data_IF_700405150161
#
_entry.id   IF_700405150161
#
_cell.length_a   1.000
_cell.length_b   1.000
_cell.length_c   1.000
_cell.angle_alpha   90.00
_cell.angle_beta   90.00
_cell.angle_gamma   90.00
#
_symmetry.space_group_name_H-M   'P 1'
#
loop_
_entity.id
_entity.type
_entity.pdbx_description
1 polymer ?
#
# COMPACT_ATOMS: atom_id res chain seq x y z
N UNK A 1 0.54 -27.41 -26.25
CA UNK A 1 0.33 -26.24 -24.89
C UNK A 1 -1.49 -26.39 -25.37
N UNK A 2 -2.19 -26.21 -23.37
CA UNK A 2 -3.35 -26.14 -23.28
C UNK A 2 -3.39 -24.75 -23.74
N UNK A 3 -5.21 -24.58 -24.19
CA UNK A 3 -5.93 -23.19 -24.16
C UNK A 3 -5.72 -22.59 -23.20
N UNK A 4 -5.59 -22.75 -22.44
CA UNK A 4 -5.14 -22.03 -20.88
C UNK A 4 -3.51 -21.51 -21.18
N UNK A 5 -3.10 -21.83 -21.24
CA UNK A 5 -1.61 -21.69 -21.06
C UNK A 5 -1.16 -20.13 -21.94
N UNK A 6 -1.85 -20.85 -23.48
CA UNK A 6 -2.05 -19.63 -24.31
C UNK A 6 -2.82 -18.09 -23.81
N UNK A 7 -4.30 -18.29 -23.36
CA UNK A 7 -4.29 -17.10 -23.01
C UNK A 7 -3.57 -16.57 -21.94
N UNK A 8 -2.91 -16.99 -20.87
CA UNK A 8 -2.00 -15.96 -19.72
C UNK A 8 -1.18 -15.84 -20.46
N UNK A 9 -0.31 -16.65 -21.57
CA UNK A 9 0.98 -15.81 -22.34
C UNK A 9 0.50 -15.17 -22.74
N UNK A 10 -0.78 -14.85 -23.47
CA UNK A 10 -0.95 -13.41 -24.68
C UNK A 10 -1.72 -12.54 -24.05
N UNK A 11 -2.11 -12.76 -22.35
CA UNK A 11 -2.71 -11.90 -21.74
C UNK A 11 -2.11 -11.18 -20.69
N UNK A 12 -0.40 -11.36 -20.79
CA UNK A 12 0.45 -11.31 -19.38
C UNK A 12 0.79 -10.20 -19.03
N UNK A 13 0.07 -9.18 -19.74
CA UNK A 13 0.85 -7.65 -19.58
C UNK A 13 -0.71 -7.56 -18.26
N UNK A 14 -1.62 -7.63 -18.66
CA UNK A 14 -2.69 -7.43 -17.98
C UNK A 14 -2.82 -8.04 -16.42
N UNK A 15 -1.92 -9.36 -15.80
CA UNK A 15 -1.97 -9.21 -14.54
C UNK A 15 -0.26 -8.79 -14.23
N UNK A 16 -0.55 -8.34 -12.77
CA UNK A 16 0.63 -7.73 -11.95
C UNK A 16 1.37 -9.19 -11.17
N UNK A 17 2.85 -9.87 -12.03
CA UNK A 17 3.37 -10.90 -11.89
C UNK A 17 4.19 -10.52 -10.29
N UNK A 18 4.53 -9.24 -10.18
CA UNK A 18 5.30 -8.23 -9.16
C UNK A 18 4.20 -7.20 -8.63
N UNK A 19 4.30 -6.21 -7.72
CA UNK A 19 4.00 -5.47 -7.32
C UNK A 19 4.48 -4.09 -8.22
N UNK A 20 5.21 -4.23 -8.55
CA UNK A 20 5.81 -3.43 -10.00
C UNK A 20 5.18 -2.78 -11.39
N UNK A 21 4.49 -4.05 -11.50
CA UNK A 21 3.36 -4.07 -12.59
C UNK A 21 2.10 -3.45 -12.14
N UNK A 22 1.89 -3.33 -11.26
CA UNK A 22 0.63 -2.60 -10.90
C UNK A 22 0.53 -0.63 -10.84
N UNK A 23 0.47 -0.70 -12.10
CA UNK A 23 0.29 1.05 -12.68
C UNK A 23 -0.71 1.79 -11.67
N UNK A 24 -0.71 2.26 -11.02
CA UNK A 24 -2.03 2.34 -10.48
C UNK A 24 -3.17 3.31 -11.15
N UNK A 25 -3.90 3.43 -11.01
CA UNK A 25 -5.03 4.01 -11.43
C UNK A 25 -4.75 5.97 -11.03
N UNK A 26 -4.26 6.46 -12.70
CA UNK A 26 -4.11 7.60 -12.67
C UNK A 26 -4.90 8.67 -11.81
N UNK A 27 -4.26 9.70 -10.87
CA UNK A 27 -5.08 10.82 -10.04
C UNK A 27 -5.80 11.53 -11.18
N UNK A 28 -5.81 11.41 -12.29
CA UNK A 28 -6.21 12.30 -13.53
C UNK A 28 -7.76 11.74 -13.96
N UNK A 29 -7.51 10.21 -13.87
CA UNK A 29 -8.71 9.18 -14.03
C UNK A 29 -9.92 9.18 -12.67
N UNK A 30 -9.32 8.97 -11.68
CA UNK A 30 -9.78 8.77 -10.48
C UNK A 30 -9.65 9.72 -9.12
N UNK A 31 -9.94 10.06 -8.01
CA UNK A 31 -9.28 10.08 -6.91
C UNK A 31 -10.40 10.68 -5.66
N UNK A 32 -10.61 9.48 -5.28
CA UNK A 32 -11.73 9.03 -3.60
C UNK A 32 -11.64 10.52 -3.50
N UNK A 33 -12.68 11.09 -2.40
CA UNK A 33 -12.62 12.00 -1.49
C UNK A 33 -13.33 11.40 -0.83
N UNK A 34 -12.87 10.96 0.58
CA UNK A 34 -13.61 10.60 1.81
C UNK A 34 -14.41 11.48 2.57
N UNK A 35 -15.79 10.88 2.33
CA UNK A 35 -16.35 12.15 3.63
C UNK A 35 -16.28 12.09 4.90
N UNK A 36 -15.88 13.25 5.13
CA UNK A 36 -15.71 13.45 6.96
C UNK A 36 -16.68 14.25 7.64
N UNK A 37 -16.95 13.97 8.68
CA UNK A 37 -17.97 14.97 9.68
C UNK A 37 -17.52 16.12 9.61
N UNK A 38 -18.84 17.16 9.30
CA UNK A 38 -18.63 18.54 9.81
C UNK A 38 -17.36 18.76 10.78
N UNK A 39 -17.86 18.24 12.19
CA UNK A 39 -17.19 18.37 13.16
C UNK A 39 -16.47 17.49 13.51
N UNK A 40 -15.69 16.86 12.35
CA UNK A 40 -15.02 16.06 12.92
C UNK A 40 -13.57 16.66 13.07
N UNK A 41 -12.91 16.03 14.64
CA UNK A 41 -11.47 16.98 14.70
C UNK A 41 -10.52 16.16 14.32
N UNK A 42 -9.52 16.54 13.90
CA UNK A 42 -8.15 16.29 13.46
C UNK A 42 -7.54 15.40 14.57
N UNK A 43 -7.20 13.87 14.82
CA UNK A 43 -6.74 13.43 15.63
C UNK A 43 -5.53 12.37 15.52
N UNK A 44 -4.03 13.12 15.86
CA UNK A 44 -2.47 12.86 15.71
C UNK A 44 -2.33 11.30 17.06
N UNK A 45 -2.42 10.53 16.72
CA UNK A 45 -2.56 9.36 17.85
C UNK A 45 -0.91 9.35 17.66
N UNK A 46 -0.26 9.46 19.36
CA UNK A 46 0.81 9.33 19.85
C UNK A 46 1.89 7.98 19.04
N UNK A 47 2.75 8.72 18.14
CA UNK A 47 3.98 7.29 18.00
C UNK A 47 4.27 6.43 19.04
N UNK A 48 3.80 4.93 18.23
CA UNK A 48 4.13 4.15 19.51
C UNK A 48 5.75 3.57 19.21
N UNK A 49 6.75 3.35 20.31
CA UNK A 49 7.87 2.58 20.04
C UNK A 49 7.90 0.91 19.42
N UNK A 50 8.67 0.92 18.72
CA UNK A 50 8.52 -0.35 17.60
C UNK A 50 10.23 -0.68 18.25
N UNK A 51 10.05 -2.25 18.37
CA UNK A 51 11.69 -2.69 18.80
C UNK A 51 12.28 -3.09 17.40
N UNK A 52 13.75 -3.01 17.05
CA UNK A 52 14.52 -3.09 16.21
C UNK A 52 14.28 -3.94 15.35
N UNK A 53 14.07 -5.30 15.78
CA UNK A 53 13.82 -6.37 15.21
C UNK A 53 12.75 -6.51 14.20
N UNK A 54 11.74 -5.60 14.44
CA UNK A 54 10.42 -4.75 13.96
C UNK A 54 10.76 -3.64 12.80
N UNK A 55 11.30 -2.91 13.28
CA UNK A 55 12.05 -1.49 12.10
C UNK A 55 12.27 -2.36 10.78
N UNK A 56 13.47 -2.92 10.51
CA UNK A 56 13.19 -3.42 9.74
C UNK A 56 12.53 -4.07 8.51
N UNK A 57 11.83 -4.63 8.73
CA UNK A 57 10.79 -4.86 7.69
C UNK A 57 9.65 -4.08 7.30
N UNK A 58 9.01 -3.01 8.45
CA UNK A 58 8.86 -2.17 8.03
C UNK A 58 9.12 -0.99 7.29
N UNK A 59 10.27 -0.51 7.15
CA UNK A 59 11.64 0.08 6.68
C UNK A 59 11.32 -0.86 4.73
N UNK A 60 11.36 -1.64 4.83
CA UNK A 60 11.78 -2.47 3.49
C UNK A 60 10.06 -2.51 2.93
N UNK A 61 9.16 -2.51 3.78
CA UNK A 61 8.21 -2.62 3.11
C UNK A 61 7.55 -0.91 2.90
N UNK A 62 7.42 0.12 3.77
CA UNK A 62 7.75 1.52 3.11
C UNK A 62 8.29 1.47 1.90
N UNK A 63 9.90 1.24 2.15
CA UNK A 63 10.38 1.63 0.60
C UNK A 63 9.87 0.91 -0.51
N UNK A 64 9.25 0.04 -0.38
CA UNK A 64 8.46 -0.84 -1.37
C UNK A 64 7.58 -0.56 -1.79
N UNK A 65 6.83 0.10 -1.02
CA UNK A 65 5.46 0.85 -1.54
C UNK A 65 5.33 2.26 -2.13
N UNK A 66 6.69 3.32 -1.31
CA UNK A 66 7.52 4.41 -1.86
C UNK A 66 7.97 4.07 -3.72
N UNK A 67 8.65 3.04 -3.59
CA UNK A 67 8.84 2.98 -5.43
C UNK A 67 7.88 3.05 -6.30
N UNK A 68 6.90 2.27 -5.42
CA UNK A 68 5.93 1.93 -6.71
C UNK A 68 4.70 3.09 -6.62
N UNK A 69 5.11 4.14 -5.72
CA UNK A 69 4.41 5.35 -5.52
C UNK A 69 2.84 5.31 -5.27
N UNK A 70 2.59 3.93 -4.53
CA UNK A 70 1.45 3.77 -4.02
C UNK A 70 0.86 4.25 -2.12
N UNK A 71 2.20 4.63 -2.05
CA UNK A 71 2.66 5.96 -0.88
C UNK A 71 3.21 7.09 -1.58
N UNK A 72 3.45 8.18 -0.36
CA UNK A 72 3.99 9.55 -0.93
C UNK A 72 4.23 9.80 0.75
N UNK A 73 5.60 10.98 0.64
CA UNK A 73 5.79 11.97 2.04
C UNK A 73 4.76 12.83 1.87
N UNK A 74 3.97 13.06 2.98
CA UNK A 74 3.01 14.64 2.94
C UNK A 74 3.27 15.14 4.10
N UNK A 75 3.58 16.28 4.38
CA UNK A 75 3.79 17.31 5.64
C UNK A 75 2.29 17.48 6.11
N UNK A 76 1.32 16.11 7.21
CA UNK A 76 0.11 15.89 7.23
C UNK A 76 0.82 15.74 9.13
N UNK A 77 0.56 17.27 9.64
CA UNK A 77 1.17 17.05 11.12
C UNK A 77 -0.45 16.95 12.04
N UNK A 78 -1.64 16.50 11.19
CA UNK A 78 -2.93 16.13 11.89
C UNK A 78 -3.46 15.02 11.06
N UNK A 79 -4.14 13.96 11.74
CA UNK A 79 -4.48 12.63 11.12
C UNK A 79 -3.27 11.99 11.52
N UNK A 80 -2.85 11.36 12.10
CA UNK A 80 -1.95 10.35 12.25
C UNK A 80 -2.68 9.25 13.19
N UNK A 81 -2.13 7.66 12.42
CA UNK A 81 -2.51 6.31 12.81
C UNK A 81 -1.35 5.85 12.89
N UNK A 82 -1.10 5.10 14.29
CA UNK A 82 0.24 4.09 14.35
C UNK A 82 -0.21 2.92 13.41
N UNK A 83 0.98 2.47 12.91
CA UNK A 83 1.25 1.23 12.12
C UNK A 83 1.47 0.08 13.20
N UNK A 84 0.77 -0.64 12.57
CA UNK A 84 0.98 -2.40 13.32
C UNK A 84 1.21 -3.36 12.15
N UNK A 85 2.47 -3.88 13.29
CA UNK A 85 2.83 -5.58 12.07
C UNK A 85 1.68 -6.28 12.69
N UNK A 86 1.49 -7.20 11.59
CA UNK A 86 0.41 -8.31 11.49
C UNK A 86 1.10 -9.67 11.37
N UNK A 87 1.04 -10.52 11.85
CA UNK A 87 1.70 -11.80 11.06
C UNK A 87 0.78 -12.64 10.25
N UNK A 88 1.16 -12.64 8.90
CA UNK A 88 0.34 -13.08 7.70
C UNK A 88 0.04 -14.72 8.42
N UNK A 89 -0.73 -15.06 8.22
CA UNK A 89 -0.84 -16.79 8.10
C UNK A 89 -0.43 -17.49 7.37
N UNK A 90 0.99 -18.43 7.66
CA UNK A 90 1.30 -18.90 6.32
C UNK A 90 0.44 -20.14 6.41
N UNK A 91 -0.50 -20.18 5.13
CA UNK A 91 -1.26 -20.49 4.62
C UNK A 91 -0.33 -21.93 3.38
N UNK A 92 0.00 -22.93 3.65
CA UNK A 92 1.16 -23.88 3.21
C UNK A 92 0.27 -24.37 1.48
#
# INVERSE_FOLDING_TARGET
MSSLQWIVQANADFFAWSMDDMSGIGLEFHCNKLPIYQDARPIAQRKRKMGEERCQPVWQEISKLLAMRFIREVDYKTWLANMFMIKKSNEK
#
